data_IF_263196947994
#
_entry.id   IF_263196947994
#
_cell.length_a   1.000
_cell.length_b   1.000
_cell.length_c   1.000
_cell.angle_alpha   90.00
_cell.angle_beta   90.00
_cell.angle_gamma   90.00
#
_symmetry.space_group_name_H-M   'P 1'
#
loop_
_entity.id
_entity.type
_entity.pdbx_description
1 polymer ?
#
# COMPACT_ATOMS: atom_id res chain seq x y z
N UNK A 1 -22.36 21.75 -14.81
CA UNK A 1 -22.02 20.83 -15.57
C UNK A 1 -20.78 21.17 -15.05
N UNK A 2 -20.33 19.85 -14.54
CA UNK A 2 -18.82 19.52 -13.49
C UNK A 2 -17.99 19.54 -14.08
N UNK A 3 -16.99 20.00 -14.09
CA UNK A 3 -15.52 20.58 -14.43
C UNK A 3 -14.83 19.51 -13.57
N UNK A 4 -15.37 18.43 -13.52
CA UNK A 4 -13.92 17.34 -12.33
C UNK A 4 -13.22 16.79 -13.61
N UNK A 5 -12.33 17.43 -13.62
CA UNK A 5 -10.92 17.38 -14.98
C UNK A 5 -10.62 15.66 -14.95
N UNK A 6 -10.45 15.25 -16.11
CA UNK A 6 -9.70 13.79 -16.17
C UNK A 6 -8.35 14.15 -15.97
N UNK A 7 -7.84 13.84 -14.37
CA UNK A 7 -6.93 13.90 -13.68
C UNK A 7 -5.93 12.53 -13.97
N UNK A 8 -4.94 12.40 -15.01
CA UNK A 8 -4.50 10.85 -15.21
C UNK A 8 -3.95 10.72 -13.59
N UNK A 9 -4.07 9.06 -13.60
CA UNK A 9 -4.39 8.72 -12.26
C UNK A 9 -2.12 8.72 -11.82
N UNK A 10 -1.52 8.66 -12.72
CA UNK A 10 -0.40 9.40 -12.03
C UNK A 10 0.00 10.90 -11.17
N UNK A 11 -1.17 11.46 -11.64
CA UNK A 11 -0.81 12.67 -11.33
C UNK A 11 -1.70 12.36 -9.71
N UNK A 12 -2.61 11.82 -10.13
CA UNK A 12 -3.85 11.91 -8.17
C UNK A 12 -3.01 11.08 -7.89
N UNK A 13 -1.85 9.89 -8.13
CA UNK A 13 -1.14 9.38 -7.01
C UNK A 13 0.18 10.25 -6.47
N UNK A 14 0.53 10.94 -7.12
CA UNK A 14 1.53 11.92 -6.26
C UNK A 14 0.63 13.29 -5.79
N UNK A 15 -0.34 14.02 -6.22
CA UNK A 15 -1.07 15.38 -5.64
C UNK A 15 -2.04 14.62 -4.03
N UNK A 16 -2.32 13.27 -3.90
CA UNK A 16 -2.93 13.08 -3.14
C UNK A 16 -1.60 12.58 -2.01
N UNK A 17 -0.74 11.79 -2.36
CA UNK A 17 0.24 11.74 -1.68
C UNK A 17 1.12 13.06 -0.89
N UNK A 18 1.34 13.81 -1.77
CA UNK A 18 2.09 15.50 -1.23
C UNK A 18 1.17 16.06 -0.48
N UNK A 19 -0.44 15.75 -0.51
CA UNK A 19 -1.23 16.11 0.16
C UNK A 19 -1.29 15.90 1.58
N UNK A 20 -0.90 14.66 1.76
CA UNK A 20 -1.01 14.05 3.09
C UNK A 20 0.70 13.97 3.82
N UNK A 21 1.81 13.45 3.08
CA UNK A 21 3.00 13.45 3.00
C UNK A 21 3.61 14.65 3.79
N UNK A 22 3.06 15.88 3.46
CA UNK A 22 3.72 17.27 4.15
C UNK A 22 2.88 17.90 5.36
N UNK A 23 2.48 16.99 6.08
CA UNK A 23 1.93 17.44 7.01
C UNK A 23 3.23 16.23 8.11
N UNK A 24 4.11 15.70 7.53
CA UNK A 24 5.29 14.99 8.74
C UNK A 24 6.10 15.97 8.34
N UNK A 25 7.02 15.86 9.56
CA UNK A 25 7.96 16.65 10.02
C UNK A 25 9.49 16.71 8.72
N UNK A 26 9.69 15.28 8.31
CA UNK A 26 10.87 14.98 7.40
C UNK A 26 10.24 14.98 6.00
N UNK A 27 10.98 15.29 4.90
CA UNK A 27 10.22 15.60 3.52
C UNK A 27 10.18 14.08 3.10
N UNK A 28 9.74 13.37 2.26
CA UNK A 28 8.80 12.19 1.90
C UNK A 28 8.83 12.07 0.27
N UNK A 29 9.60 10.86 -0.13
CA UNK A 29 9.08 10.79 -1.53
C UNK A 29 8.35 9.57 -1.82
N UNK A 30 7.70 9.51 -2.83
CA UNK A 30 6.72 8.34 -3.58
C UNK A 30 7.86 8.04 -4.91
N UNK A 31 7.70 7.21 -5.20
CA UNK A 31 8.33 6.67 -6.37
C UNK A 31 7.80 5.29 -6.19
N UNK A 32 7.83 4.53 -7.94
CA UNK A 32 7.24 3.21 -8.03
C UNK A 32 8.69 2.76 -8.00
N UNK A 33 8.51 1.10 -7.51
CA UNK A 33 9.97 -0.03 -7.89
C UNK A 33 9.58 -0.50 -8.94
N UNK A 34 10.91 0.33 -9.91
CA UNK A 34 11.12 -0.57 -10.98
C UNK A 34 11.52 -1.96 -11.11
N UNK A 35 12.01 -2.84 -9.67
CA UNK A 35 12.55 -3.86 -9.70
C UNK A 35 11.59 -4.64 -9.96
N UNK A 36 11.97 -5.85 -10.44
CA UNK A 36 10.98 -7.07 -9.50
C UNK A 36 11.49 -7.69 -8.33
N UNK A 37 12.62 -7.48 -7.30
CA UNK A 37 13.85 -7.64 -6.00
C UNK A 37 12.72 -6.69 -5.39
N UNK A 38 12.33 -6.93 -4.44
CA UNK A 38 12.57 -5.80 -3.13
C UNK A 38 13.98 -4.77 -2.80
N UNK A 39 13.53 -3.82 -2.25
CA UNK A 39 14.42 -2.63 -1.77
C UNK A 39 15.79 -3.44 -1.45
N UNK A 40 17.12 -3.14 -1.45
CA UNK A 40 17.82 -3.82 -0.77
C UNK A 40 18.07 -2.88 0.95
N UNK A 41 18.10 -3.72 1.91
CA UNK A 41 18.20 -2.36 3.30
C UNK A 41 17.24 -3.21 4.10
N UNK A 42 17.34 -1.88 5.39
CA UNK A 42 16.33 -2.49 6.13
C UNK A 42 14.86 -1.55 5.77
N UNK A 43 13.86 -1.80 5.27
CA UNK A 43 12.82 -1.16 4.74
C UNK A 43 11.63 -1.95 5.71
N UNK A 44 10.75 -1.18 5.75
CA UNK A 44 9.11 -2.01 6.40
C UNK A 44 8.24 -1.61 4.77
N UNK A 45 7.86 -3.00 5.18
CA UNK A 45 6.81 -3.05 4.33
C UNK A 45 5.29 -3.18 4.78
N UNK A 46 3.92 -3.11 4.21
CA UNK A 46 3.27 -3.33 3.91
C UNK A 46 2.08 -3.33 2.63
N UNK A 47 0.96 -4.09 2.07
CA UNK A 47 0.01 -4.24 1.16
C UNK A 47 -1.35 -3.89 1.42
N UNK A 48 -1.92 -3.10 0.69
CA UNK A 48 -3.45 -2.70 0.92
C UNK A 48 -4.02 -3.62 -1.03
N UNK A 49 -5.38 -3.89 -0.87
CA UNK A 49 -5.96 -3.95 -1.23
C UNK A 49 -7.11 -3.54 -2.49
N UNK A 50 -7.46 -3.46 -3.09
CA UNK A 50 -8.39 -2.19 -3.92
C UNK A 50 -9.11 -3.09 -4.91
N UNK A 51 -10.41 -2.38 -5.05
CA UNK A 51 -11.25 -2.82 -6.44
C UNK A 51 -10.47 -1.97 -7.44
N UNK A 52 -9.66 -2.90 -8.70
CA UNK A 52 -9.06 -2.60 -9.85
C UNK A 52 -9.87 -2.76 -11.31
N UNK A 53 -9.74 -2.45 -12.36
CA UNK A 53 -9.63 -2.70 -13.65
C UNK A 53 -8.72 -3.35 -14.03
N UNK A 54 -8.35 -4.42 -15.13
CA UNK A 54 -7.68 -4.60 -16.18
C UNK A 54 -8.34 -4.78 -17.52
N UNK A 55 -7.08 -4.47 -18.26
CA UNK A 55 -7.63 -4.70 -20.16
C UNK A 55 -6.30 -5.36 -20.19
N UNK A 56 -7.04 -6.80 -21.22
CA UNK A 56 -5.53 -7.18 -21.82
C UNK A 56 -5.50 -6.34 -23.08
N UNK A 57 -4.39 -6.57 -23.04
CA UNK A 57 -3.81 -5.62 -24.86
C UNK A 57 -3.61 -6.88 -25.88
N UNK A 58 -3.97 -7.69 -25.37
CA UNK A 58 -3.66 -8.69 -26.93
C UNK A 58 -5.37 -8.99 -27.50
N UNK A 59 -6.06 -9.68 -26.60
CA UNK A 59 -7.34 -9.95 -27.22
C UNK A 59 -8.47 -8.89 -26.56
N UNK A 60 -8.07 -7.59 -25.72
CA UNK A 60 -8.80 -6.72 -25.66
C UNK A 60 -10.20 -7.21 -24.74
N UNK A 61 -9.89 -7.95 -23.99
CA UNK A 61 -10.43 -8.40 -22.88
C UNK A 61 -10.54 -7.79 -21.57
N UNK A 62 -11.69 -7.06 -20.98
CA UNK A 62 -11.31 -6.81 -19.65
C UNK A 62 -12.30 -7.22 -18.46
N UNK A 63 -11.81 -7.08 -17.17
CA UNK A 63 -12.08 -7.39 -16.42
C UNK A 63 -12.07 -6.75 -15.45
N UNK A 64 -12.93 -6.94 -14.21
CA UNK A 64 -12.61 -6.62 -12.60
C UNK A 64 -11.98 -7.41 -11.43
N UNK A 65 -11.37 -7.30 -10.98
CA UNK A 65 -11.08 -7.88 -9.71
C UNK A 65 -10.77 -6.63 -8.07
N UNK A 66 -12.10 -7.88 -7.34
CA UNK A 66 -11.85 -7.26 -5.81
C UNK A 66 -10.43 -7.14 -5.11
N UNK A 67 -9.15 -8.24 -5.67
CA UNK A 67 -8.11 -8.21 -5.06
C UNK A 67 -6.90 -7.56 -5.66
N UNK A 68 -7.30 -6.48 -6.77
CA UNK A 68 -6.06 -5.52 -7.01
C UNK A 68 -5.39 -5.22 -5.45
N UNK A 69 -4.00 -5.23 -5.96
CA UNK A 69 -3.13 -5.20 -4.88
C UNK A 69 -1.99 -4.29 -4.80
N UNK A 70 -2.03 -3.00 -3.76
CA UNK A 70 -0.57 -2.62 -3.94
C UNK A 70 0.52 -2.86 -3.31
N UNK A 71 1.86 -2.56 -3.03
CA UNK A 71 3.23 -3.46 -2.22
C UNK A 71 3.23 -1.72 -2.03
N UNK A 72 3.67 -1.75 -0.61
CA UNK A 72 4.41 -0.54 -0.48
C UNK A 72 5.60 -0.93 0.18
N UNK A 73 6.92 -0.24 0.03
CA UNK A 73 8.05 0.19 0.58
C UNK A 73 8.46 1.37 1.51
N UNK A 74 8.97 1.52 2.77
CA UNK A 74 8.95 2.57 2.91
C UNK A 74 9.89 2.50 4.08
N UNK A 75 11.08 3.98 4.31
CA UNK A 75 12.06 3.79 5.15
C UNK A 75 12.38 5.19 5.60
N UNK A 76 12.76 5.65 6.52
CA UNK A 76 13.04 6.91 7.22
C UNK A 76 14.36 6.96 7.18
N UNK A 77 15.48 7.82 6.83
CA UNK A 77 16.45 8.61 7.20
C UNK A 77 16.36 9.48 8.17
N UNK A 78 16.77 9.44 9.64
CA UNK A 78 16.56 10.63 10.36
C UNK A 78 17.39 11.34 10.65
N UNK A 79 18.91 10.76 9.83
CA UNK A 79 20.35 11.79 9.59
C UNK A 79 19.98 12.55 8.77
N UNK A 80 19.33 12.37 7.17
CA UNK A 80 19.19 12.89 6.29
C UNK A 80 17.46 14.08 6.38
N UNK A 81 16.77 13.62 7.12
CA UNK A 81 15.76 14.33 7.41
C UNK A 81 14.59 13.66 6.01
N UNK A 82 15.28 12.51 5.60
CA UNK A 82 14.14 12.21 4.19
C UNK A 82 13.73 10.63 4.55
N UNK A 83 12.60 10.48 3.95
CA UNK A 83 11.62 9.58 4.12
C UNK A 83 11.64 9.30 2.61
N UNK A 84 11.56 7.92 2.15
CA UNK A 84 11.11 7.30 1.33
C UNK A 84 9.96 6.07 0.90
N UNK A 85 9.00 6.26 0.28
CA UNK A 85 8.19 5.48 -0.30
C UNK A 85 8.06 4.84 -1.40
N UNK A 86 8.61 3.90 -1.86
CA UNK A 86 8.24 2.98 -2.88
C UNK A 86 7.23 2.05 -2.44
N UNK A 87 6.21 1.98 -4.25
CA UNK A 87 5.06 1.45 -4.56
C UNK A 87 5.31 0.14 -5.67
N UNK A 88 4.64 -0.91 -5.45
CA UNK A 88 4.23 -1.59 -6.82
C UNK A 88 2.57 -2.18 -7.26
N UNK A 89 2.48 -1.73 -8.51
CA UNK A 89 1.03 -2.11 -8.92
C UNK A 89 0.79 -3.59 -8.77
N UNK A 90 0.38 -4.49 -8.51
CA UNK A 90 0.48 -5.86 -8.83
C UNK A 90 -1.05 -6.18 -9.91
N UNK A 91 -0.20 -6.44 -10.93
CA UNK A 91 -0.69 -6.76 -12.13
C UNK A 91 -1.54 -8.66 -12.06
N UNK A 92 -2.49 -8.79 -12.86
CA UNK A 92 -3.02 -9.73 -13.58
C UNK A 92 -2.86 -10.49 -14.62
N UNK A 93 -2.47 -11.65 -15.21
CA UNK A 93 -2.98 -12.32 -16.37
C UNK A 93 -4.06 -12.58 -16.59
N UNK A 94 -4.57 -12.64 -18.32
CA UNK A 94 -5.39 -12.89 -19.01
C UNK A 94 -6.11 -13.97 -19.07
N UNK A 95 -6.92 -14.24 -18.19
CA UNK A 95 -7.61 -15.58 -18.82
C UNK A 95 -8.10 -16.43 -19.68
N UNK A 96 -8.08 -15.56 -20.76
CA UNK A 96 -8.93 -15.93 -21.99
C UNK A 96 -6.86 -16.41 -22.94
N UNK A 97 -6.11 -15.50 -22.88
CA UNK A 97 -4.71 -15.94 -23.43
C UNK A 97 -3.52 -16.79 -22.52
N UNK A 98 -3.70 -16.43 -21.54
CA UNK A 98 -2.91 -17.13 -20.26
C UNK A 98 -1.57 -17.67 -20.95
N UNK A 99 -1.37 -15.98 -21.57
CA UNK A 99 0.52 -16.11 -22.26
C UNK A 99 1.56 -15.82 -20.60
N UNK A 100 1.04 -15.84 -19.27
CA UNK A 100 2.04 -15.49 -18.10
C UNK A 100 2.27 -14.05 -18.20
N UNK A 101 1.61 -13.03 -19.38
CA UNK A 101 1.95 -11.38 -19.22
C UNK A 101 0.86 -11.19 -18.16
N UNK A 102 1.15 -10.22 -17.31
CA UNK A 102 0.64 -9.66 -15.88
C UNK A 102 0.32 -7.96 -17.18
N UNK A 103 -0.87 -8.11 -17.11
CA UNK A 103 -1.79 -6.71 -17.46
C UNK A 103 -1.15 -5.53 -15.95
N UNK A 104 -1.18 -4.07 -15.99
CA UNK A 104 -1.63 -3.49 -15.08
C UNK A 104 -2.45 -3.28 -14.62
N UNK A 105 -3.14 -3.20 -13.45
CA UNK A 105 -4.07 -2.86 -12.67
C UNK A 105 -4.91 -1.04 -13.61
N UNK A 106 -5.50 -1.06 -13.82
CA UNK A 106 -6.52 0.43 -14.01
C UNK A 106 -7.46 0.60 -13.00
N UNK A 107 -6.28 1.47 -11.69
CA UNK A 107 -7.46 2.20 -10.30
C UNK A 107 -8.51 3.34 -10.47
N UNK A 108 -9.51 3.23 -9.76
CA UNK A 108 -10.25 4.62 -9.64
C UNK A 108 -9.98 4.82 -8.47
N UNK A 109 -10.50 6.22 -8.80
CA UNK A 109 -9.40 7.66 -7.94
C UNK A 109 -9.50 7.36 -6.10
N UNK A 110 -10.59 6.80 -6.07
CA UNK A 110 -11.11 6.43 -4.57
C UNK A 110 -10.48 5.49 -3.64
N UNK A 111 -9.89 4.71 -5.23
CA UNK A 111 -9.26 3.31 -4.27
C UNK A 111 -7.48 3.61 -4.14
N UNK A 112 -7.61 4.89 -4.62
CA UNK A 112 -6.04 5.62 -5.12
C UNK A 112 -6.15 6.10 -3.47
N UNK A 113 -7.16 7.15 -3.01
CA UNK A 113 -7.34 8.22 -1.77
C UNK A 113 -6.77 7.08 -0.79
N UNK A 114 -7.95 5.85 -1.12
CA UNK A 114 -7.34 5.17 0.80
C UNK A 114 -6.73 4.54 0.82
N UNK A 115 -5.71 3.50 -0.20
CA UNK A 115 -4.68 3.37 -0.17
C UNK A 115 -3.67 4.07 0.06
N UNK A 116 -3.25 5.14 0.03
CA UNK A 116 -2.48 6.61 -0.12
C UNK A 116 -2.72 7.20 1.30
N UNK A 117 -4.26 7.39 2.20
CA UNK A 117 -4.21 7.74 3.57
C UNK A 117 -3.64 6.16 4.69
N UNK A 118 -4.15 4.93 4.09
CA UNK A 118 -3.69 3.96 4.86
C UNK A 118 -2.24 3.81 4.93
N UNK A 119 -0.97 4.25 4.07
CA UNK A 119 -0.02 4.04 4.24
C UNK A 119 0.74 5.16 4.87
N UNK A 120 -0.18 6.17 4.85
CA UNK A 120 0.18 7.63 5.75
C UNK A 120 0.11 7.22 6.95
N UNK A 121 -1.10 6.77 7.40
CA UNK A 121 -1.64 6.43 8.71
C UNK A 121 -0.20 5.23 9.23
N UNK A 122 0.06 4.47 8.56
CA UNK A 122 1.16 3.42 8.29
C UNK A 122 2.70 3.90 8.88
N UNK A 123 2.57 4.50 8.21
CA UNK A 123 4.10 5.73 8.17
C UNK A 123 4.17 6.45 9.47
N UNK A 124 2.21 6.97 9.61
CA UNK A 124 2.64 7.70 10.90
C UNK A 124 3.02 6.70 12.47
N UNK A 125 2.18 6.18 11.74
CA UNK A 125 2.61 4.76 13.29
C UNK A 125 4.00 4.44 13.58
N UNK A 126 4.57 4.32 12.33
CA UNK A 126 5.77 3.19 12.64
C UNK A 126 6.81 4.78 13.01
N UNK A 127 6.53 5.82 12.69
CA UNK A 127 8.03 6.78 12.77
C UNK A 127 7.32 8.40 13.59
N UNK A 128 6.16 8.26 13.59
CA UNK A 128 5.87 9.87 14.48
C UNK A 128 4.88 9.65 15.29
N UNK A 129 4.91 8.09 15.93
CA UNK A 129 3.97 7.96 17.29
C UNK A 129 2.20 8.27 16.99
N UNK A 130 1.80 8.04 15.73
CA UNK A 130 0.24 8.55 15.71
C UNK A 130 -0.51 7.17 16.35
N UNK A 131 -1.33 6.95 17.27
CA UNK A 131 -2.47 6.01 18.42
C UNK A 131 -3.36 5.88 17.45
N UNK A 132 -2.93 4.24 16.75
CA UNK A 132 -3.83 3.27 16.25
C UNK A 132 -5.17 4.23 15.67
N UNK A 133 -5.30 4.98 13.92
CA UNK A 133 -6.47 5.29 13.45
C UNK A 133 -6.60 3.50 12.95
N UNK A 134 -8.38 3.64 13.23
CA UNK A 134 -8.93 2.29 11.70
C UNK A 134 -8.47 2.17 10.61
N UNK A 135 -7.94 1.32 10.52
CA UNK A 135 -6.84 1.18 9.09
C UNK A 135 -8.38 1.03 7.84
N UNK A 136 -8.25 1.66 7.01
CA UNK A 136 -9.85 1.78 6.09
C UNK A 136 -9.99 0.40 5.22
N UNK A 137 -10.20 -0.70 5.73
CA UNK A 137 -10.65 -2.09 4.94
C UNK A 137 -11.38 -2.13 3.92
N UNK A 138 -12.47 -1.06 3.88
CA UNK A 138 -13.30 -0.98 3.00
C UNK A 138 -13.07 -1.01 1.85
N UNK A 139 -13.77 -2.20 0.66
CA UNK A 139 -13.24 -1.55 -0.67
C UNK A 139 -14.72 -1.20 -1.10
N UNK A 140 -14.54 -0.39 -2.40
CA UNK A 140 -15.75 0.22 -3.69
C UNK A 140 -16.50 -0.73 -3.73
N UNK A 141 -17.73 -1.40 -3.51
CA UNK A 141 -18.43 -2.68 -3.65
C UNK A 141 -18.45 -2.76 -4.87
N UNK A 142 -18.81 -4.10 -5.06
CA UNK A 142 -18.80 -4.78 -6.44
C UNK A 142 -19.45 -6.13 -6.60
N UNK A 143 -20.18 -6.59 -7.60
CA UNK A 143 -20.79 -7.50 -7.30
C UNK A 143 -19.29 -8.81 -8.67
N UNK A 144 -18.57 -9.17 -8.08
CA UNK A 144 -17.48 -10.13 -9.08
C UNK A 144 -18.41 -11.40 -9.72
N UNK A 145 -18.25 -11.55 -10.74
CA UNK A 145 -18.82 -12.20 -11.54
C UNK A 145 -17.73 -13.93 -11.25
N UNK A 146 -16.89 -14.05 -10.41
CA UNK A 146 -16.01 -15.48 -10.66
C UNK A 146 -14.89 -15.28 -8.94
N UNK A 147 -14.79 -16.37 -8.90
CA UNK A 147 -13.81 -16.35 -7.75
C UNK A 147 -12.42 -15.48 -8.19
N UNK A 148 -11.68 -15.74 -6.95
CA UNK A 148 -9.97 -15.02 -7.46
C UNK A 148 -9.09 -15.93 -7.52
N UNK A 149 -8.79 -15.80 -9.29
CA UNK A 149 -7.75 -17.54 -9.56
C UNK A 149 -6.50 -16.55 -9.49
N UNK A 150 -6.08 -17.90 -8.14
CA UNK A 150 -4.80 -17.15 -7.78
C UNK A 150 -3.20 -17.63 -9.05
N UNK A 151 -3.51 -18.72 -9.35
CA UNK A 151 -2.27 -18.49 -10.77
C UNK A 151 -2.20 -17.23 -11.59
N UNK A 152 -3.72 -17.00 -11.68
CA UNK A 152 -3.29 -15.59 -13.03
C UNK A 152 -3.16 -14.23 -11.85
N UNK A 153 -2.71 -14.60 -10.48
CA UNK A 153 -2.37 -13.08 -10.14
C UNK A 153 -1.05 -13.33 -9.72
N UNK A 154 -0.04 -12.14 -10.08
CA UNK A 154 1.20 -11.59 -9.50
C UNK A 154 1.42 -11.60 -8.14
N UNK A 155 0.34 -11.03 -7.33
CA UNK A 155 0.62 -10.61 -6.00
C UNK A 155 0.36 -12.58 -5.63
N UNK A 156 -0.56 -13.12 -5.51
CA UNK A 156 -0.70 -14.91 -5.26
C UNK A 156 0.78 -15.64 -5.65
N UNK A 157 1.18 -15.20 -6.69
CA UNK A 157 2.68 -16.19 -7.55
C UNK A 157 3.81 -15.60 -6.50
N UNK A 158 3.69 -14.50 -6.03
CA UNK A 158 4.74 -13.74 -4.97
C UNK A 158 4.93 -14.11 -3.76
N UNK A 159 3.72 -14.50 -3.22
CA UNK A 159 3.46 -15.45 -2.02
C UNK A 159 2.78 -14.06 -1.27
N UNK A 160 2.03 -12.92 -2.04
CA UNK A 160 1.27 -11.92 -1.46
C UNK A 160 0.18 -11.47 -1.07
N UNK A 161 -0.74 -12.79 -1.70
CA UNK A 161 -2.34 -12.74 -1.41
C UNK A 161 -2.42 -13.40 0.26
N UNK A 162 -3.07 -12.99 1.15
CA UNK A 162 -3.19 -13.71 2.32
C UNK A 162 -4.63 -14.54 1.75
N UNK A 163 -4.49 -16.13 2.27
CA UNK A 163 -5.51 -16.88 2.00
C UNK A 163 -6.55 -16.89 3.01
N UNK A 164 -7.71 -16.17 1.81
CA UNK A 164 -9.20 -16.28 2.82
C UNK A 164 -9.55 -17.48 2.75
N UNK A 165 -9.51 -18.09 3.77
CA UNK A 165 -9.84 -19.80 3.76
C UNK A 165 -9.28 -20.56 4.84
N UNK A 166 -8.90 -19.86 6.04
CA UNK A 166 -8.99 -19.72 7.10
C UNK A 166 -9.71 -18.83 7.81
N UNK A 167 -10.83 -19.64 8.99
CA UNK A 167 -11.55 -19.13 10.15
C UNK A 167 -10.42 -18.73 11.12
N UNK A 168 -10.41 -17.55 11.12
CA UNK A 168 -9.18 -17.28 12.48
C UNK A 168 -10.22 -17.25 13.59
N UNK A 169 -10.32 -18.61 14.52
CA UNK A 169 -10.52 -18.66 15.80
C UNK A 169 -10.39 -17.70 16.39
N UNK A 170 -10.32 -16.52 17.02
CA UNK A 170 -9.89 -15.42 17.63
C UNK A 170 -10.04 -16.44 19.20
N UNK A 171 -9.05 -16.65 19.95
CA UNK A 171 -8.95 -16.99 21.30
C UNK A 171 -8.84 -15.71 21.99
N UNK A 172 -10.06 -15.79 22.84
CA UNK A 172 -10.57 -14.77 23.83
C UNK A 172 -9.68 -15.11 25.30
N UNK A 173 -8.85 -14.41 25.76
CA UNK A 173 -7.83 -14.55 26.77
C UNK A 173 -7.50 -12.80 27.03
N UNK A 174 -8.53 -12.55 27.83
CA UNK A 174 -8.03 -11.95 28.98
C UNK A 174 -6.77 -12.07 29.64
N UNK A 175 -5.88 -10.92 29.80
CA UNK A 175 -4.62 -10.67 31.44
C UNK A 175 -3.47 -9.76 30.59
N UNK A 176 -4.06 -8.50 31.88
CA UNK A 176 -2.99 -7.57 32.06
C UNK A 176 -1.58 -8.34 32.33
N UNK A 177 -0.75 -7.53 31.39
CA UNK A 177 0.65 -7.24 32.10
C UNK A 177 1.46 -5.93 30.97
N UNK A 178 2.12 -5.27 32.35
CA UNK A 178 2.71 -3.84 32.39
C UNK A 178 4.28 -4.42 31.88
N UNK A 179 4.68 -4.07 31.16
CA UNK A 179 6.23 -3.39 30.79
C UNK A 179 6.04 -3.02 29.25
N UNK A 180 7.01 -1.73 29.39
CA UNK A 180 8.27 -1.29 29.69
C UNK A 180 8.71 -0.41 28.14
N UNK A 181 8.32 0.43 27.36
CA UNK A 181 8.87 1.11 26.44
C UNK A 181 10.24 2.21 27.04
N UNK A 182 11.27 1.37 26.18
CA UNK A 182 12.53 1.77 26.44
C UNK A 182 12.93 3.04 25.74
N UNK A 183 12.30 4.26 26.54
CA UNK A 183 12.62 5.89 25.75
C UNK A 183 14.13 5.94 26.07
N UNK A 184 14.48 6.25 24.80
CA UNK A 184 16.21 6.24 24.58
C UNK A 184 16.19 7.97 25.02
N UNK A 185 16.81 8.65 26.13
CA UNK A 185 17.45 9.77 26.23
C UNK A 185 18.31 10.21 25.57
N UNK A 186 18.29 10.90 24.67
CA UNK A 186 19.92 11.99 24.24
C UNK A 186 19.94 13.26 25.12
N UNK A 187 21.09 12.62 25.84
CA UNK A 187 21.33 14.13 26.62
C UNK A 187 21.88 15.40 25.90
N UNK A 188 21.35 16.56 26.18
CA UNK A 188 21.96 17.71 25.24
C UNK A 188 23.26 18.14 26.44
N UNK A 189 24.37 18.25 26.12
CA UNK A 189 25.32 18.50 26.81
C UNK A 189 26.40 20.02 25.49
N UNK A 190 25.44 21.26 26.24
CA UNK A 190 25.98 22.53 26.33
C UNK A 190 26.54 22.52 27.66
N UNK A 191 27.83 23.06 27.30
CA UNK A 191 28.67 23.73 28.38
C UNK A 191 29.20 24.83 27.63
N UNK A 192 29.36 25.86 28.02
CA UNK A 192 30.54 26.75 27.32
C UNK A 192 31.36 26.30 28.50
N UNK A 193 32.91 26.75 28.02
CA UNK A 193 34.15 27.33 28.55
C UNK A 193 34.85 28.18 27.18
#
# INVERSE_FOLDING_TARGET
MNLLTNIDMETLWHMEFDNLFKTFFNVWYLSPLVSDLPPVGLWFETKDSAKVRYLCQKCGQGWTSMKGCVYFWYTLNISQNVGILYFKLMGQTCQKCNDNRFEHPLWYPEEVIKVLRNIYYKVGQTFYGFVRPNFEKQRRPGKPRSQHAKNLCQACQMGFCSNSSSKENVPNSKTDTVQTVLVVRIANRNTES
#
